data_IF_897804124012
#
_entry.id   IF_897804124012
#
_cell.length_a   1.000
_cell.length_b   1.000
_cell.length_c   1.000
_cell.angle_alpha   90.00
_cell.angle_beta   90.00
_cell.angle_gamma   90.00
#
_symmetry.space_group_name_H-M   'P 1'
#
loop_
_entity.id
_entity.type
_entity.pdbx_description
1 polymer ?
#
# COMPACT_ATOMS: atom_id res chain seq x y z
N UNK A 1 8.88 14.05 51.30
CA UNK A 1 8.55 14.83 49.93
C UNK A 1 8.62 13.81 48.60
N UNK A 2 7.32 13.64 48.24
CA UNK A 2 6.41 13.28 46.93
C UNK A 2 5.57 14.35 46.63
N UNK A 3 6.43 14.84 44.98
CA UNK A 3 6.17 15.25 44.22
C UNK A 3 6.79 14.91 42.73
N UNK A 4 6.07 14.98 41.62
CA UNK A 4 7.01 14.54 40.77
C UNK A 4 6.95 12.74 39.95
N UNK A 5 5.64 12.05 40.66
CA UNK A 5 4.58 11.65 39.71
C UNK A 5 3.17 12.64 39.43
N UNK A 6 3.87 13.13 37.79
CA UNK A 6 2.36 13.44 37.42
C UNK A 6 2.49 13.90 35.81
N UNK A 7 3.65 14.24 35.18
CA UNK A 7 3.67 15.02 34.29
C UNK A 7 4.11 14.36 32.65
N UNK A 8 4.17 12.79 32.67
CA UNK A 8 4.72 12.36 31.22
C UNK A 8 3.29 11.36 31.24
N UNK A 9 2.23 11.31 31.85
CA UNK A 9 0.63 10.66 31.27
C UNK A 9 0.20 12.15 30.57
N UNK A 10 0.43 12.46 29.48
CA UNK A 10 -0.03 13.48 28.93
C UNK A 10 -0.02 13.25 27.38
N UNK A 11 -1.32 12.43 27.30
CA UNK A 11 -2.64 12.85 26.39
C UNK A 11 -1.83 13.17 24.74
N UNK A 12 -1.85 11.69 24.23
CA UNK A 12 -2.46 11.61 22.72
C UNK A 12 -3.90 10.98 23.45
N UNK A 13 -4.98 12.10 24.17
CA UNK A 13 -6.02 11.88 23.84
C UNK A 13 -6.40 11.74 22.19
N UNK A 14 -6.45 10.96 21.89
CA UNK A 14 -6.61 10.62 20.30
C UNK A 14 -8.49 11.38 20.06
N UNK A 15 -8.30 12.38 20.18
CA UNK A 15 -9.59 13.45 19.63
C UNK A 15 -10.43 12.84 18.73
N UNK A 16 -11.21 11.82 19.03
CA UNK A 16 -12.65 11.57 17.80
C UNK A 16 -13.08 12.41 17.87
N UNK A 17 -13.28 12.27 16.15
CA UNK A 17 -13.67 13.41 15.36
C UNK A 17 -15.59 13.40 16.19
N UNK A 18 -15.60 14.56 15.87
CA UNK A 18 -17.68 14.19 16.79
C UNK A 18 -18.62 13.89 14.99
N UNK A 19 -19.35 13.13 15.23
CA UNK A 19 -20.14 12.98 14.06
C UNK A 19 -20.42 14.09 12.76
N UNK A 20 -20.91 14.99 13.26
CA UNK A 20 -21.26 16.01 12.39
C UNK A 20 -20.02 16.62 11.74
N UNK A 21 -18.60 16.79 12.10
CA UNK A 21 -17.44 16.64 11.34
C UNK A 21 -17.10 15.46 10.62
N UNK A 22 -17.45 14.49 11.01
CA UNK A 22 -17.48 13.14 10.38
C UNK A 22 -18.32 12.68 8.87
N UNK A 23 -19.27 13.25 8.96
CA UNK A 23 -20.63 13.58 8.06
C UNK A 23 -19.58 15.10 7.00
N UNK A 24 -19.59 16.06 7.99
CA UNK A 24 -19.10 17.08 6.82
C UNK A 24 -17.68 16.53 6.35
N UNK A 25 -16.98 15.58 6.06
CA UNK A 25 -15.51 15.13 5.61
C UNK A 25 -15.91 14.15 4.62
N UNK A 26 -16.97 13.28 5.13
CA UNK A 26 -17.30 12.44 4.25
C UNK A 26 -17.83 12.98 2.98
N UNK A 27 -18.56 14.21 3.04
CA UNK A 27 -19.41 15.07 1.97
C UNK A 27 -18.05 15.71 1.26
N UNK A 28 -17.24 16.29 1.67
CA UNK A 28 -16.10 16.79 0.95
C UNK A 28 -15.40 15.43 0.35
N UNK A 29 -15.00 14.50 1.09
CA UNK A 29 -14.16 13.74 0.06
C UNK A 29 -15.12 13.10 -0.95
N UNK A 30 -16.40 12.76 -1.31
CA UNK A 30 -17.13 12.61 -2.40
C UNK A 30 -17.09 14.07 -3.27
N UNK A 31 -16.80 14.89 -3.06
CA UNK A 31 -16.20 16.43 -3.59
C UNK A 31 -17.86 16.75 -3.83
N UNK A 32 -19.06 16.69 -2.88
CA UNK A 32 -20.35 17.59 -2.98
C UNK A 32 -20.30 17.94 -2.27
N UNK A 33 -21.66 19.17 -3.11
CA UNK A 33 -22.07 20.66 -2.31
C UNK A 33 -23.28 20.10 -1.18
N UNK A 34 -23.13 20.52 -0.44
CA UNK A 34 -24.58 20.09 0.81
C UNK A 34 -26.42 19.82 0.09
N UNK A 35 -26.21 20.78 -0.75
CA UNK A 35 -27.40 20.60 -1.68
C UNK A 35 -27.58 19.61 -2.15
N UNK A 36 -26.26 18.74 -3.31
CA UNK A 36 -26.32 17.38 -3.35
C UNK A 36 -26.02 16.48 -2.67
N UNK A 37 -25.46 16.28 -1.66
CA UNK A 37 -25.27 15.74 -0.41
C UNK A 37 -26.87 15.02 -0.30
N UNK A 38 -27.34 16.36 -0.08
CA UNK A 38 -28.81 16.23 0.73
C UNK A 38 -29.52 15.66 0.08
N UNK A 39 -29.80 16.12 -1.30
CA UNK A 39 -30.18 15.18 -2.45
C UNK A 39 -30.14 13.87 -2.28
N UNK A 40 -28.55 13.20 -2.27
CA UNK A 40 -28.40 11.64 -2.57
C UNK A 40 -28.60 10.92 -1.30
N UNK A 41 -29.47 11.70 -0.32
CA UNK A 41 -30.06 11.01 1.00
C UNK A 41 -31.22 11.42 1.35
N UNK A 42 -31.98 12.01 0.61
CA UNK A 42 -33.18 12.97 0.66
C UNK A 42 -33.31 12.99 2.17
N UNK A 43 -32.81 14.17 2.55
CA UNK A 43 -32.23 15.40 3.54
C UNK A 43 -31.98 16.79 3.16
N UNK A 44 -32.78 17.33 3.89
CA UNK A 44 -33.54 18.74 3.62
C UNK A 44 -31.48 19.67 3.65
N UNK A 45 -31.34 19.89 2.57
CA UNK A 45 -30.01 20.59 2.60
C UNK A 45 -29.69 21.76 4.02
N UNK A 46 -30.79 22.18 4.54
CA UNK A 46 -30.89 23.16 5.83
C UNK A 46 -30.59 22.61 6.99
N UNK A 47 -31.02 21.15 6.85
CA UNK A 47 -30.64 20.30 7.44
C UNK A 47 -28.87 19.62 7.91
N UNK A 48 -28.80 19.45 6.54
CA UNK A 48 -26.98 18.97 6.63
C UNK A 48 -26.21 20.23 6.95
N UNK A 49 -26.80 21.53 6.91
CA UNK A 49 -26.40 22.91 6.93
C UNK A 49 -26.09 22.95 8.17
N UNK A 50 -27.29 22.40 9.46
CA UNK A 50 -27.34 22.45 10.78
C UNK A 50 -26.21 21.99 11.73
N UNK A 51 -26.30 20.65 10.67
CA UNK A 51 -25.50 19.88 11.10
C UNK A 51 -24.18 19.51 11.47
N UNK A 52 -23.36 20.51 9.98
CA UNK A 52 -22.05 20.25 9.90
C UNK A 52 -21.68 22.15 10.34
N UNK A 53 -22.16 22.49 10.65
CA UNK A 53 -22.26 24.53 10.96
C UNK A 53 -22.57 24.57 12.26
N UNK A 54 -23.65 24.08 13.23
CA UNK A 54 -23.84 24.32 14.18
C UNK A 54 -23.74 23.20 15.09
N UNK A 55 -23.04 22.09 14.63
CA UNK A 55 -22.48 20.94 15.85
C UNK A 55 -23.57 19.72 16.40
N UNK A 56 -24.88 19.70 15.43
CA UNK A 56 -25.85 19.18 15.64
C UNK A 56 -25.80 18.16 15.47
N UNK A 57 -26.25 16.84 16.64
CA UNK A 57 -25.68 15.76 16.92
C UNK A 57 -26.99 15.28 15.62
N UNK A 58 -26.97 14.53 14.76
CA UNK A 58 -27.59 14.21 13.64
C UNK A 58 -28.70 12.88 14.52
N UNK A 59 -29.87 12.70 14.26
CA UNK A 59 -30.71 11.87 14.72
C UNK A 59 -30.59 10.58 13.87
N UNK A 60 -30.55 9.41 14.54
CA UNK A 60 -30.26 7.50 14.10
C UNK A 60 -30.37 7.76 12.60
N UNK A 61 -32.05 8.18 12.18
CA UNK A 61 -32.41 8.13 10.54
C UNK A 61 -31.37 8.76 9.48
N UNK A 62 -31.06 9.88 10.27
CA UNK A 62 -29.99 10.49 9.00
C UNK A 62 -28.34 9.47 9.01
N UNK A 63 -28.33 9.03 9.91
CA UNK A 63 -26.64 8.06 9.88
C UNK A 63 -27.14 6.92 9.18
N UNK A 64 -28.25 6.50 8.98
CA UNK A 64 -28.96 5.37 8.47
C UNK A 64 -28.97 5.52 6.87
N UNK A 65 -29.72 7.05 6.92
CA UNK A 65 -29.68 7.36 5.09
C UNK A 65 -28.37 7.25 4.53
N UNK A 66 -27.59 8.07 5.14
CA UNK A 66 -26.23 8.27 4.61
C UNK A 66 -25.11 6.99 4.71
N UNK A 67 -25.63 6.17 5.46
CA UNK A 67 -25.03 4.60 5.40
C UNK A 67 -25.76 4.12 4.13
N UNK A 68 -27.42 3.90 3.93
CA UNK A 68 -27.29 2.95 3.00
C UNK A 68 -27.06 3.51 1.63
N UNK A 69 -27.14 5.13 1.72
CA UNK A 69 -26.15 5.21 0.29
C UNK A 69 -24.89 5.05 -0.10
N UNK A 70 -23.88 5.36 1.23
CA UNK A 70 -22.57 4.63 1.06
C UNK A 70 -22.55 4.02 1.94
N UNK A 71 -22.69 2.81 1.74
CA UNK A 71 -22.04 1.48 2.59
C UNK A 71 -21.05 1.02 3.07
N UNK A 72 -19.78 1.29 2.35
CA UNK A 72 -18.56 1.48 2.24
C UNK A 72 -18.04 2.24 3.88
N UNK A 73 -18.58 3.61 4.00
CA UNK A 73 -18.22 4.42 5.05
C UNK A 73 -18.37 4.24 6.56
N UNK A 74 -19.52 3.06 6.45
CA UNK A 74 -20.22 2.60 7.69
C UNK A 74 -19.60 1.93 9.10
N UNK A 75 -18.72 1.83 8.78
CA UNK A 75 -17.74 1.19 9.73
C UNK A 75 -16.96 2.54 10.44
N UNK A 76 -16.17 3.46 9.22
CA UNK A 76 -15.23 4.89 9.76
C UNK A 76 -16.55 5.75 10.10
N UNK A 77 -17.46 6.19 10.03
CA UNK A 77 -18.14 7.03 10.79
C UNK A 77 -18.40 6.68 11.93
N UNK A 78 -18.81 5.21 12.60
CA UNK A 78 -19.16 5.02 14.01
C UNK A 78 -18.06 4.69 14.51
N UNK A 79 -16.56 4.39 14.47
CA UNK A 79 -15.92 4.03 14.69
C UNK A 79 -14.33 4.75 14.47
N UNK A 80 -14.16 5.26 13.43
CA UNK A 80 -12.79 6.35 12.96
C UNK A 80 -11.59 5.01 12.34
N UNK A 81 -12.43 3.54 12.09
CA UNK A 81 -11.71 2.94 11.48
C UNK A 81 -12.30 2.23 10.53
N UNK A 82 -10.80 1.96 10.13
CA UNK A 82 -11.26 1.24 8.22
C UNK A 82 -11.51 0.01 8.51
N UNK A 83 -11.51 -1.12 7.60
CA UNK A 83 -11.66 -2.74 7.01
C UNK A 83 -12.34 -2.50 5.97
N UNK A 84 -10.72 -2.45 4.98
CA UNK A 84 -10.88 -2.28 3.83
C UNK A 84 -11.30 -3.68 2.79
N UNK A 85 -10.52 -4.45 3.56
CA UNK A 85 -10.97 -5.67 3.41
C UNK A 85 -12.49 -6.17 3.56
N UNK A 86 -13.37 -6.02 4.05
CA UNK A 86 -14.75 -5.67 4.38
C UNK A 86 -15.72 -4.94 3.84
N UNK A 87 -15.36 -4.66 2.68
CA UNK A 87 -15.04 -2.88 1.95
C UNK A 87 -15.95 -1.95 2.79
N UNK A 88 -15.17 -1.78 4.08
CA UNK A 88 -15.37 -0.26 4.75
C UNK A 88 -13.82 0.61 4.54
N UNK A 89 -14.02 1.59 4.47
CA UNK A 89 -12.92 2.81 4.18
C UNK A 89 -13.11 3.99 4.78
N UNK A 90 -12.04 4.85 5.10
CA UNK A 90 -12.12 6.17 5.57
C UNK A 90 -11.71 7.10 4.39
N UNK A 91 -12.71 7.96 4.58
CA UNK A 91 -12.78 9.17 3.97
C UNK A 91 -11.72 10.22 3.60
N UNK A 92 -10.87 10.72 2.60
CA UNK A 92 -9.75 11.33 2.35
C UNK A 92 -10.44 12.97 1.60
N UNK A 93 -9.60 13.77 2.11
CA UNK A 93 -10.21 15.08 1.74
C UNK A 93 -9.12 15.44 0.71
N UNK A 94 -9.47 15.82 -0.64
CA UNK A 94 -8.79 16.57 -1.26
C UNK A 94 -8.52 17.70 -0.36
N UNK A 95 -7.19 18.63 -0.15
CA UNK A 95 -6.59 19.51 0.18
C UNK A 95 -6.05 19.89 -0.76
N UNK A 96 -5.95 21.19 -1.80
CA UNK A 96 -5.47 22.11 -2.78
C UNK A 96 -4.89 20.87 -3.86
N UNK A 97 -3.84 21.55 -4.51
CA UNK A 97 -2.87 21.44 -5.74
C UNK A 97 -1.96 19.88 -5.17
N UNK A 98 -1.85 20.02 -3.90
CA UNK A 98 -1.13 18.66 -3.38
C UNK A 98 -1.78 17.59 -3.49
N UNK A 99 -1.15 16.71 -4.91
CA UNK A 99 -1.68 15.29 -5.27
C UNK A 99 -1.81 14.36 -4.04
N UNK A 100 -2.52 13.22 -3.68
CA UNK A 100 -2.54 12.66 -3.04
C UNK A 100 -1.32 11.88 -3.11
N UNK A 101 -0.77 11.91 -1.73
CA UNK A 101 0.54 11.42 -1.78
C UNK A 101 0.11 9.68 -0.44
N UNK A 102 -1.07 9.46 -0.53
CA UNK A 102 -1.66 8.64 0.48
C UNK A 102 -2.20 7.59 -0.57
N UNK A 103 -1.73 6.90 -1.46
CA UNK A 103 -2.04 6.39 -2.89
C UNK A 103 -1.96 4.66 -2.33
N UNK A 104 -2.62 3.92 -1.61
CA UNK A 104 -2.73 2.96 -1.63
C UNK A 104 -2.38 2.13 -3.13
N UNK A 105 -1.85 0.86 -3.25
CA UNK A 105 -2.03 0.44 -4.75
C UNK A 105 -3.24 -0.86 -4.43
N UNK A 106 -4.17 -0.97 -5.28
CA UNK A 106 -5.12 -2.14 -5.79
C UNK A 106 -4.49 -2.82 -6.55
N UNK A 107 -4.18 -4.47 -6.22
CA UNK A 107 -3.69 -5.15 -6.71
C UNK A 107 -5.05 -5.86 -7.19
N UNK A 108 -4.55 -5.60 -8.72
CA UNK A 108 -5.94 -5.99 -9.66
C UNK A 108 -5.57 -7.52 -10.18
N UNK A 109 -4.43 -8.29 -10.05
CA UNK A 109 -4.13 -9.03 -10.62
C UNK A 109 -2.64 -9.64 -10.18
N UNK A 110 -2.78 -10.70 -10.21
CA UNK A 110 -1.32 -11.61 -9.72
C UNK A 110 -0.27 -12.51 -10.63
N UNK A 111 0.45 -11.92 -11.86
CA UNK A 111 0.81 -12.92 -12.73
C UNK A 111 2.41 -13.23 -12.66
N UNK A 112 2.51 -14.44 -13.41
CA UNK A 112 3.85 -14.93 -13.87
C UNK A 112 4.99 -14.07 -14.17
N UNK A 113 6.48 -14.15 -13.78
CA UNK A 113 7.13 -13.38 -14.28
C UNK A 113 7.22 -13.15 -16.48
N UNK A 114 6.73 -14.31 -16.81
CA UNK A 114 6.36 -14.26 -18.31
C UNK A 114 6.07 -12.69 -18.47
N UNK A 115 6.17 -11.86 -19.12
CA UNK A 115 5.53 -10.64 -19.33
C UNK A 115 5.14 -10.71 -20.39
N UNK A 116 5.50 -11.66 -21.83
CA UNK A 116 4.98 -11.38 -23.08
C UNK A 116 3.40 -12.17 -23.16
N UNK A 117 3.23 -13.24 -22.01
CA UNK A 117 2.07 -13.70 -21.69
C UNK A 117 1.15 -13.02 -20.83
N UNK A 118 1.11 -11.99 -20.72
CA UNK A 118 0.51 -11.33 -19.74
C UNK A 118 -0.61 -10.74 -20.31
N UNK A 119 -1.78 -10.16 -20.31
CA UNK A 119 -2.79 -9.43 -20.60
C UNK A 119 -2.56 -8.19 -20.07
N UNK A 120 -1.23 -7.61 -19.83
CA UNK A 120 -0.65 -6.34 -19.11
C UNK A 120 -0.07 -5.74 -20.58
N UNK A 121 -0.57 -4.81 -21.26
CA UNK A 121 -0.10 -4.29 -22.83
C UNK A 121 1.10 -3.28 -21.83
N UNK A 122 2.10 -3.34 -22.59
CA UNK A 122 3.00 -2.52 -21.90
C UNK A 122 2.70 -0.90 -22.09
N UNK A 123 2.22 -0.36 -23.21
CA UNK A 123 1.69 0.92 -23.41
C UNK A 123 0.90 1.69 -21.88
N UNK A 124 -0.09 0.63 -21.64
CA UNK A 124 -0.87 1.00 -20.11
C UNK A 124 0.33 0.35 -18.84
N UNK A 125 1.66 0.59 -18.67
CA UNK A 125 2.39 0.72 -17.94
C UNK A 125 2.53 2.02 -17.45
N UNK A 126 2.46 2.31 -16.20
CA UNK A 126 3.14 4.11 -15.75
C UNK A 126 4.36 3.82 -15.42
N UNK A 127 4.68 3.08 -14.17
CA UNK A 127 5.68 3.32 -13.44
C UNK A 127 6.15 1.64 -12.79
N UNK A 128 7.17 1.12 -13.23
CA UNK A 128 7.40 -0.07 -12.27
C UNK A 128 8.27 0.47 -10.85
N UNK A 129 7.70 -0.68 -9.80
CA UNK A 129 8.06 -0.75 -8.58
C UNK A 129 8.91 -1.79 -8.34
N UNK A 130 10.05 -1.85 -8.25
CA UNK A 130 10.62 -2.92 -7.13
C UNK A 130 10.36 -3.33 -5.76
N UNK A 131 10.21 -4.09 -5.19
CA UNK A 131 9.60 -4.21 -3.47
C UNK A 131 11.09 -5.43 -3.35
N UNK A 132 12.00 -4.86 -2.47
CA UNK A 132 12.88 -5.42 -2.05
C UNK A 132 12.20 -5.61 -0.62
N UNK A 133 12.24 -7.11 -0.47
CA UNK A 133 11.52 -7.71 0.88
C UNK A 133 12.56 -7.31 2.11
N UNK A 134 12.52 -6.86 2.97
CA UNK A 134 13.03 -6.37 4.11
C UNK A 134 13.30 -7.96 5.06
N UNK A 135 12.72 -9.03 4.82
CA UNK A 135 12.74 -10.10 5.92
C UNK A 135 13.93 -11.19 5.21
N UNK A 136 14.22 -10.96 3.82
CA UNK A 136 14.93 -12.10 3.50
C UNK A 136 16.45 -11.74 3.55
N UNK A 137 17.18 -12.84 4.30
CA UNK A 137 18.86 -13.09 4.33
C UNK A 137 19.37 -12.30 2.89
N UNK A 138 20.09 -11.57 2.88
CA UNK A 138 20.78 -10.41 1.83
C UNK A 138 21.72 -10.56 1.03
N UNK A 139 22.33 -11.57 0.52
CA UNK A 139 23.31 -11.93 -0.16
C UNK A 139 23.99 -13.64 0.04
N UNK A 140 24.62 -13.88 -0.83
CA UNK A 140 25.54 -15.30 -0.37
C UNK A 140 26.11 -15.19 0.68
N UNK A 141 27.08 -14.29 1.00
CA UNK A 141 27.42 -14.06 2.37
C UNK A 141 26.87 -14.16 3.53
N UNK A 142 25.56 -13.68 3.62
CA UNK A 142 24.71 -13.99 4.87
C UNK A 142 23.90 -15.11 4.33
N UNK A 143 23.46 -15.87 3.23
CA UNK A 143 23.56 -17.62 3.27
C UNK A 143 24.58 -18.45 3.63
N UNK A 144 26.00 -17.65 3.63
CA UNK A 144 27.24 -18.28 3.90
C UNK A 144 27.19 -18.33 5.89
N UNK A 145 26.44 -17.43 6.24
CA UNK A 145 26.47 -17.35 7.71
C UNK A 145 25.51 -18.10 8.21
N UNK A 146 24.37 -18.33 7.62
CA UNK A 146 23.28 -18.90 7.44
C UNK A 146 23.59 -20.02 7.73
N UNK A 147 24.25 -20.53 6.80
CA UNK A 147 24.87 -22.01 6.65
C UNK A 147 25.75 -22.62 7.76
N UNK A 148 26.79 -21.34 7.93
CA UNK A 148 28.13 -21.79 9.01
C UNK A 148 27.28 -21.60 10.31
N UNK A 149 26.29 -20.94 10.73
CA UNK A 149 25.65 -20.93 12.26
C UNK A 149 24.57 -22.43 12.69
N UNK A 150 23.92 -22.79 11.63
CA UNK A 150 22.94 -23.58 11.93
C UNK A 150 23.44 -24.57 12.09
N UNK A 151 24.86 -25.57 11.48
CA UNK A 151 25.26 -26.63 11.64
C UNK A 151 25.74 -26.70 13.21
N UNK A 152 25.49 -25.59 14.38
CA UNK A 152 25.58 -25.95 15.31
C UNK A 152 24.35 -26.48 16.45
N UNK A 153 23.30 -26.17 15.72
CA UNK A 153 21.97 -26.34 15.98
C UNK A 153 21.81 -27.80 15.90
N UNK A 154 23.06 -28.61 15.41
CA UNK A 154 22.13 -30.37 15.93
C UNK A 154 21.52 -30.31 16.92
N UNK A 155 20.14 -30.69 17.06
CA UNK A 155 19.10 -30.92 17.99
C UNK A 155 18.62 -30.11 18.65
N UNK A 156 17.56 -29.58 17.86
CA UNK A 156 16.10 -29.44 18.58
C UNK A 156 15.12 -29.26 17.10
N UNK A 157 14.84 -30.50 17.29
CA UNK A 157 13.26 -30.64 16.05
C UNK A 157 11.95 -29.41 16.27
N UNK A 158 11.70 -28.80 14.94
CA UNK A 158 10.69 -28.33 14.38
C UNK A 158 10.58 -27.81 13.07
N UNK A 159 10.03 -27.29 11.87
CA UNK A 159 9.24 -28.70 11.70
C UNK A 159 8.65 -27.16 10.00
N UNK A 160 8.17 -27.92 9.16
CA UNK A 160 8.04 -27.64 7.83
C UNK A 160 7.58 -26.03 7.59
N UNK A 161 8.15 -25.13 7.46
CA UNK A 161 7.85 -23.93 6.35
C UNK A 161 9.00 -23.10 6.19
N UNK A 162 9.80 -24.12 5.36
CA UNK A 162 10.95 -23.47 4.53
C UNK A 162 10.29 -22.98 3.03
N UNK A 163 10.30 -21.91 2.24
CA UNK A 163 11.53 -21.30 2.23
C UNK A 163 11.33 -19.51 1.59
N UNK A 164 11.73 -18.59 2.16
CA UNK A 164 11.02 -17.49 1.30
C UNK A 164 11.04 -17.44 0.04
N UNK A 165 10.40 -17.15 -0.76
CA UNK A 165 9.82 -17.08 -1.86
C UNK A 165 10.44 -15.85 -2.85
N UNK A 166 10.39 -14.96 -1.95
CA UNK A 166 10.35 -13.41 -2.42
C UNK A 166 11.41 -13.15 -2.15
N UNK A 167 12.85 -12.64 -3.47
CA UNK A 167 13.56 -11.88 -3.06
C UNK A 167 13.53 -10.42 -3.58
N UNK A 168 13.16 -10.41 -4.51
CA UNK A 168 12.53 -9.01 -5.09
C UNK A 168 10.95 -8.90 -5.76
N UNK A 169 10.29 -8.68 -5.61
CA UNK A 169 8.48 -8.24 -6.42
C UNK A 169 8.77 -7.16 -7.23
N UNK A 170 8.34 -7.23 -8.25
CA UNK A 170 7.92 -6.05 -9.49
C UNK A 170 6.41 -5.96 -9.17
N UNK A 171 6.13 -4.48 -9.03
CA UNK A 171 4.72 -4.39 -8.88
C UNK A 171 4.48 -3.28 -10.23
N UNK A 172 3.91 -3.87 -11.07
CA UNK A 172 3.35 -2.90 -12.67
C UNK A 172 2.27 -2.03 -12.20
N UNK A 173 2.73 -0.50 -12.11
CA UNK A 173 2.10 0.41 -12.01
C UNK A 173 0.77 0.70 -13.11
N UNK A 174 -0.36 0.49 -13.46
CA UNK A 174 -0.89 0.44 -14.26
C UNK A 174 -1.71 2.36 -14.34
N UNK A 175 -1.68 2.77 -15.92
CA UNK A 175 -2.46 3.77 -15.98
C UNK A 175 -4.28 3.49 -15.91
N UNK A 176 -4.40 5.34 -15.37
CA UNK A 176 -5.68 5.03 -14.83
C UNK A 176 -5.98 4.49 -13.29
N UNK A 177 -6.68 4.38 -12.46
CA UNK A 177 -7.36 4.58 -11.25
C UNK A 177 -8.22 3.65 -11.16
N UNK A 178 -8.58 2.76 -10.13
CA UNK A 178 -9.23 1.94 -9.65
C UNK A 178 -10.92 2.59 -9.34
N UNK A 179 -12.09 1.48 -9.18
CA UNK A 179 -13.37 2.14 -8.66
C UNK A 179 -13.30 3.05 -7.39
N UNK A 180 -12.20 2.58 -6.89
CA UNK A 180 -11.74 3.39 -5.31
C UNK A 180 -10.84 4.72 -4.68
N UNK A 181 -10.42 4.99 -6.32
CA UNK A 181 -9.40 5.85 -6.47
C UNK A 181 -8.48 5.42 -6.10
N UNK A 182 -8.07 3.90 -5.98
CA UNK A 182 -6.89 3.71 -5.87
C UNK A 182 -5.63 3.40 -7.03
N UNK A 183 -4.55 3.77 -7.22
CA UNK A 183 -3.27 3.42 -8.23
C UNK A 183 -3.71 1.72 -8.38
N UNK A 184 -3.42 1.68 -9.91
CA UNK A 184 -3.86 -0.01 -10.10
C UNK A 184 -2.67 -0.29 -10.43
N UNK A 185 -2.34 -1.63 -9.63
CA UNK A 185 -1.02 -2.37 -9.30
C UNK A 185 -0.96 -3.51 -10.14
N UNK A 186 -0.30 -4.32 -10.99
CA UNK A 186 -0.49 -5.56 -11.27
C UNK A 186 0.92 -6.26 -10.39
N UNK A 187 0.47 -7.84 -9.41
CA UNK A 187 1.74 -7.86 -9.01
C UNK A 187 2.51 -9.14 -9.83
N UNK A 188 3.96 -8.93 -10.46
CA UNK A 188 4.68 -9.64 -10.65
C UNK A 188 5.45 -10.84 -9.66
N UNK A 189 4.60 -12.06 -9.75
CA UNK A 189 5.60 -13.30 -8.49
C UNK A 189 7.01 -13.08 -9.00
N UNK A 190 8.00 -12.67 -7.94
CA UNK A 190 9.55 -12.73 -8.18
C UNK A 190 9.77 -14.05 -7.80
N UNK A 191 10.66 -14.15 -8.73
CA UNK A 191 11.85 -15.40 -8.10
C UNK A 191 12.72 -14.98 -7.24
N UNK A 192 14.45 -16.12 -6.94
CA UNK A 192 14.85 -15.85 -5.99
C UNK A 192 16.19 -14.59 -6.73
N UNK A 193 15.86 -13.41 -6.67
CA UNK A 193 16.85 -12.54 -7.01
C UNK A 193 16.39 -11.05 -6.35
N UNK A 194 18.00 -10.23 -5.86
CA UNK A 194 18.25 -9.65 -5.01
C UNK A 194 18.72 -8.43 -5.87
N UNK A 195 18.66 -7.34 -5.68
CA UNK A 195 18.72 -5.83 -6.70
C UNK A 195 20.27 -5.64 -6.40
N UNK A 196 20.80 -6.03 -5.23
CA UNK A 196 22.08 -6.02 -5.22
C UNK A 196 23.08 -6.84 -5.65
N UNK A 197 22.70 -7.99 -6.08
CA UNK A 197 23.43 -8.89 -7.19
C UNK A 197 24.00 -8.26 -8.54
N UNK A 198 23.22 -7.51 -8.77
CA UNK A 198 24.14 -6.59 -10.00
C UNK A 198 25.38 -5.62 -9.45
N UNK A 199 25.89 -4.96 -8.41
CA UNK A 199 26.72 -4.84 -8.21
C UNK A 199 28.39 -5.71 -8.05
N UNK A 200 28.16 -7.15 -8.51
CA UNK A 200 29.01 -8.16 -7.76
C UNK A 200 30.69 -8.73 -8.61
N UNK A 201 29.54 -8.81 -9.69
CA UNK A 201 30.91 -9.11 -10.44
C UNK A 201 30.05 -9.43 -12.35
N UNK A 202 30.82 -8.60 -13.32
CA UNK A 202 30.80 -8.53 -14.53
C UNK A 202 29.54 -8.39 -15.04
N UNK A 203 28.49 -8.09 -14.79
CA UNK A 203 27.16 -7.47 -15.25
C UNK A 203 25.75 -7.74 -14.83
N UNK A 204 24.87 -7.29 -15.73
CA UNK A 204 23.37 -7.92 -15.08
C UNK A 204 23.25 -9.25 -15.63
N UNK A 205 22.75 -10.11 -14.82
CA UNK A 205 22.58 -11.64 -15.01
C UNK A 205 21.00 -12.05 -14.91
N UNK A 206 20.93 -13.00 -15.23
CA UNK A 206 19.15 -13.98 -14.93
C UNK A 206 18.04 -13.01 -15.26
N UNK A 207 17.12 -13.02 -14.43
CA UNK A 207 15.86 -12.64 -14.55
C UNK A 207 15.57 -11.32 -14.75
N UNK A 208 16.64 -10.16 -14.01
CA UNK A 208 16.39 -8.90 -14.25
C UNK A 208 17.19 -8.49 -15.23
N UNK A 209 17.98 -9.01 -16.02
CA UNK A 209 18.35 -8.48 -17.02
C UNK A 209 17.38 -9.16 -18.36
N UNK A 210 16.31 -9.78 -18.33
CA UNK A 210 15.32 -10.32 -19.30
C UNK A 210 14.50 -9.03 -18.84
N UNK A 211 14.28 -8.44 -17.16
CA UNK A 211 13.50 -7.63 -17.47
C UNK A 211 13.58 -6.02 -17.97
N UNK A 212 14.89 -5.95 -17.47
CA UNK A 212 15.84 -4.78 -18.39
C UNK A 212 15.88 -4.83 -19.86
N UNK A 213 15.67 -5.70 -20.40
CA UNK A 213 16.01 -6.37 -22.17
C UNK A 213 14.11 -6.04 -22.55
N UNK A 214 13.20 -6.53 -21.65
CA UNK A 214 11.75 -6.61 -22.21
C UNK A 214 11.23 -4.85 -21.81
N UNK A 215 11.56 -3.76 -20.55
CA UNK A 215 11.63 -2.68 -20.32
C UNK A 215 11.94 -2.02 -21.35
N UNK A 216 12.94 -1.89 -21.92
CA UNK A 216 13.86 -1.45 -22.60
C UNK A 216 12.81 -1.33 -24.18
N UNK A 217 12.73 -2.53 -24.70
CA UNK A 217 11.69 -3.19 -26.18
C UNK A 217 10.79 -2.16 -25.81
N UNK A 218 10.00 -2.46 -24.96
CA UNK A 218 9.05 -1.45 -24.99
C UNK A 218 8.66 -0.29 -24.34
N UNK A 219 9.54 0.41 -24.31
CA UNK A 219 10.15 1.95 -24.21
C UNK A 219 9.90 2.22 -22.57
N UNK A 220 9.96 1.28 -21.49
CA UNK A 220 9.49 1.68 -20.26
C UNK A 220 10.72 2.29 -19.40
N UNK A 221 10.78 3.37 -19.12
CA UNK A 221 11.43 3.94 -18.47
C UNK A 221 11.64 5.06 -17.09
N UNK A 222 10.33 4.74 -16.68
CA UNK A 222 10.35 5.21 -15.01
C UNK A 222 10.29 3.91 -14.02
N UNK A 223 10.98 4.14 -13.20
CA UNK A 223 11.48 3.05 -12.03
C UNK A 223 11.23 3.27 -10.76
N UNK A 224 11.08 2.52 -9.72
CA UNK A 224 11.48 2.55 -8.16
C UNK A 224 11.91 1.75 -7.61
N UNK A 225 12.75 1.43 -6.43
CA UNK A 225 12.54 0.41 -5.34
C UNK A 225 11.76 1.37 -4.02
N UNK A 226 11.53 0.29 -3.51
CA UNK A 226 11.01 0.79 -2.00
C UNK A 226 11.35 -1.42 -1.48
N UNK A 227 11.34 -1.14 -0.16
CA UNK A 227 11.44 -1.97 1.08
C UNK A 227 9.95 -2.49 1.21
N UNK A 228 9.53 -3.97 1.58
CA UNK A 228 8.14 -4.50 1.74
C UNK A 228 8.30 -5.44 2.64
N UNK A 229 7.51 -5.84 3.59
CA UNK A 229 7.24 -7.15 4.62
C UNK A 229 7.34 -8.12 3.79
N UNK A 230 8.08 -9.80 4.11
CA UNK A 230 7.36 -10.54 3.23
C UNK A 230 5.94 -11.21 3.38
N UNK A 231 5.48 -10.92 4.46
CA UNK A 231 4.27 -11.13 5.04
C UNK A 231 3.20 -10.61 4.18
N UNK A 232 3.35 -8.90 3.87
CA UNK A 232 2.64 -8.55 2.77
C UNK A 232 2.40 -8.72 1.85
N UNK A 233 3.53 -9.19 1.08
CA UNK A 233 3.60 -9.98 -0.30
C UNK A 233 2.40 -11.72 0.24
N UNK A 234 2.50 -12.21 0.79
CA UNK A 234 2.20 -13.43 1.09
C UNK A 234 0.29 -13.01 1.18
N UNK A 235 0.18 -11.91 2.47
CA UNK A 235 -1.18 -11.39 2.19
C UNK A 235 -1.86 -11.52 0.70
N UNK A 236 -1.28 -10.58 0.18
CA UNK A 236 -1.30 -10.19 -0.96
C UNK A 236 -1.68 -11.10 -2.16
N UNK A 237 -0.63 -12.66 -2.26
CA UNK A 237 -1.16 -13.43 -3.28
C UNK A 237 -1.97 -14.33 -2.29
N UNK A 238 -2.47 -14.36 -0.58
CA UNK A 238 -3.75 -14.46 -0.25
C UNK A 238 -4.88 -14.12 -0.12
N UNK A 239 -5.16 -13.25 -1.33
CA UNK A 239 -6.32 -12.41 -1.38
C UNK A 239 -6.50 -11.09 -0.53
N UNK A 240 -5.50 -10.52 -0.28
CA UNK A 240 -5.34 -9.17 0.26
C UNK A 240 -4.95 -8.20 -1.03
N UNK A 241 -6.03 -7.76 -1.98
CA UNK A 241 -5.53 -7.16 -3.25
C UNK A 241 -5.30 -5.53 -2.88
N UNK A 242 -4.56 -5.30 -1.85
CA UNK A 242 -4.29 -4.16 -1.32
C UNK A 242 -3.11 -3.63 -0.84
N UNK A 243 -1.77 -2.96 -1.43
CA UNK A 243 -0.60 -2.99 -1.04
C UNK A 243 -0.46 -1.19 -0.37
N UNK A 244 -0.57 -1.26 0.82
CA UNK A 244 -0.38 0.54 1.39
C UNK A 244 0.72 0.88 1.26
N UNK A 245 0.70 2.37 1.38
CA UNK A 245 2.33 2.80 1.35
C UNK A 245 2.65 2.66 3.17
N UNK A 246 2.33 2.60 3.61
CA UNK A 246 2.44 2.57 5.36
C UNK A 246 3.30 0.81 5.40
N UNK A 247 3.17 0.10 4.28
CA UNK A 247 3.97 -1.59 4.25
C UNK A 247 4.75 -1.28 3.06
N UNK A 248 5.22 -0.10 2.83
CA UNK A 248 6.46 0.22 1.73
C UNK A 248 7.43 1.11 2.85
N UNK A 249 8.88 0.90 3.06
CA UNK A 249 9.77 1.19 3.47
C UNK A 249 10.79 1.70 2.73
N UNK A 250 11.83 2.66 2.80
CA UNK A 250 13.03 3.19 2.44
C UNK A 250 13.97 1.89 1.96
N UNK A 251 14.01 1.66 0.81
CA UNK A 251 14.98 0.42 0.60
C UNK A 251 16.53 -0.15 1.56
N UNK A 252 17.09 -0.50 1.57
CA UNK A 252 18.49 -0.82 2.35
C UNK A 252 19.66 0.02 1.35
N UNK A 253 20.10 1.13 1.88
CA UNK A 253 21.47 1.80 0.98
C UNK A 253 22.14 0.84 -0.15
N UNK A 254 22.94 -0.12 0.39
CA UNK A 254 23.41 -1.25 -0.50
C UNK A 254 22.35 -1.07 -1.90
N UNK A 255 21.15 -1.47 -1.71
CA UNK A 255 20.26 -1.68 -2.86
C UNK A 255 20.14 -0.61 -3.34
N UNK A 256 19.89 0.84 -3.10
CA UNK A 256 19.02 1.77 -3.46
C UNK A 256 20.47 1.92 -4.30
N UNK A 257 21.88 2.13 -4.10
CA UNK A 257 23.04 1.99 -4.73
C UNK A 257 23.18 1.08 -6.07
N UNK A 258 22.75 -0.20 -6.00
CA UNK A 258 23.09 -1.19 -7.11
C UNK A 258 21.55 -0.55 -8.17
N UNK A 259 20.51 -0.40 -7.32
CA UNK A 259 19.36 0.27 -8.37
C UNK A 259 19.93 1.33 -9.01
N UNK A 260 20.43 2.26 -8.54
CA UNK A 260 20.64 3.65 -9.06
C UNK A 260 21.62 3.60 -10.46
N UNK A 261 22.71 2.31 -10.30
CA UNK A 261 23.51 1.84 -11.08
C UNK A 261 22.59 0.73 -12.17
N UNK A 262 22.11 0.20 -11.90
CA UNK A 262 20.88 -0.56 -12.66
C UNK A 262 20.06 0.37 -13.96
N UNK A 263 19.52 1.58 -12.78
CA UNK A 263 18.67 2.53 -13.63
C UNK A 263 19.95 3.52 -14.54
N UNK A 264 20.72 3.74 -14.55
CA UNK A 264 21.67 4.09 -15.16
C UNK A 264 21.56 3.56 -16.46
N UNK A 265 21.45 2.33 -16.71
CA UNK A 265 22.29 0.89 -17.99
C UNK A 265 20.73 1.20 -18.79
N UNK A 266 20.17 2.05 -18.67
CA UNK A 266 18.37 2.49 -19.37
C UNK A 266 18.51 3.29 -20.19
#
# INVERSE_FOLDING_TARGET
MRYHLLQIILIVKVMSMEIFEKIAKLRASLGLTRERFGEAVDISVNTIRAIETKGVTPKSDVLEKIVARWPCYALWLLTEEDAPLAGQFSPVEKIGDLEYENVAYEIIDVIDRNLDQTIVKAESIEKVIFLQTCDVPTSDKVERILNTTVYHLGKIGRRENQDVEFGTSVLLVIKGLSRGGFKRGVLVKSGYFDIREIESKEGIYGVINDFKIWFEKNGIKEFEINSVNVKTLWAIESELNELKISDLYSAPEEAMKSFNVWCESF
#
